data_IF_250834434786
#
_entry.id   IF_250834434786
#
_cell.length_a   1.000
_cell.length_b   1.000
_cell.length_c   1.000
_cell.angle_alpha   90.00
_cell.angle_beta   90.00
_cell.angle_gamma   90.00
#
_symmetry.space_group_name_H-M   'P 1'
#
loop_
_entity.id
_entity.type
_entity.pdbx_description
1 polymer ?
#
# COMPACT_ATOMS: atom_id res chain seq x y z
N UNK A 1 -8.85 -18.11 54.11
CA UNK A 1 -8.94 -18.19 52.78
C UNK A 1 -9.63 -17.73 52.18
N UNK A 2 -8.38 -16.01 51.67
CA UNK A 2 -9.09 -15.21 51.01
C UNK A 2 -8.78 -15.20 49.30
N UNK A 3 -9.67 -15.68 48.91
CA UNK A 3 -9.42 -15.85 47.14
C UNK A 3 -9.16 -14.12 46.77
N UNK A 4 -7.39 -14.15 46.34
CA UNK A 4 -7.60 -12.70 45.31
C UNK A 4 -7.64 -13.02 44.21
N UNK A 5 -8.98 -12.68 43.26
CA UNK A 5 -8.69 -12.62 41.97
C UNK A 5 -8.01 -11.73 41.21
N UNK A 6 -7.08 -11.64 40.54
CA UNK A 6 -6.10 -11.79 39.67
C UNK A 6 -7.71 -10.80 38.16
N UNK A 7 -7.80 -9.63 38.69
CA UNK A 7 -7.84 -8.69 37.33
C UNK A 7 -7.42 -8.27 36.24
N UNK A 8 -6.43 -9.06 35.40
CA UNK A 8 -5.37 -8.96 34.74
C UNK A 8 -6.29 -7.82 33.01
N UNK A 9 -6.27 -6.63 33.89
CA UNK A 9 -6.90 -5.49 33.51
C UNK A 9 -5.95 -5.06 32.00
N UNK A 10 -6.60 -5.83 30.67
CA UNK A 10 -5.42 -5.61 29.22
C UNK A 10 -5.51 -4.52 29.07
N UNK A 11 -4.86 -3.69 29.20
CA UNK A 11 -4.08 -2.02 28.79
C UNK A 11 -4.27 -2.59 27.38
N UNK A 12 -5.47 -2.44 26.54
CA UNK A 12 -5.32 -2.34 24.99
C UNK A 12 -5.10 -0.67 25.04
N UNK A 13 -3.93 -0.42 24.96
CA UNK A 13 -3.40 1.06 24.24
C UNK A 13 -4.15 1.55 23.25
N UNK A 14 -4.43 2.84 23.16
CA UNK A 14 -4.71 3.24 21.93
C UNK A 14 -4.23 2.67 20.41
N UNK A 15 -5.37 1.74 19.98
CA UNK A 15 -4.26 1.86 18.53
C UNK A 15 -4.53 2.31 17.87
N UNK A 16 -3.45 3.23 17.38
CA UNK A 16 -3.20 4.50 16.28
C UNK A 16 -3.46 4.16 15.57
N UNK A 17 -4.93 4.96 15.62
CA UNK A 17 -5.11 5.00 14.00
C UNK A 17 -4.11 5.52 13.11
N UNK A 18 -3.68 4.94 12.76
CA UNK A 18 -3.03 4.81 11.11
C UNK A 18 -4.55 5.23 10.58
N UNK A 19 -4.45 6.78 9.86
CA UNK A 19 -5.56 7.58 9.30
C UNK A 19 -5.44 6.16 7.99
N UNK A 20 -7.06 5.59 8.30
CA UNK A 20 -6.42 4.28 7.37
C UNK A 20 -6.46 5.07 5.92
N UNK A 21 -5.47 4.30 5.13
CA UNK A 21 -5.46 5.19 3.67
C UNK A 21 -6.86 4.46 2.95
N UNK A 22 -7.39 5.66 2.14
CA UNK A 22 -8.15 5.55 1.71
C UNK A 22 -8.29 4.63 0.19
N UNK A 23 -9.35 3.52 0.09
CA UNK A 23 -9.27 2.38 -1.00
C UNK A 23 -8.44 3.02 -1.93
N UNK A 24 -9.13 4.50 -2.50
CA UNK A 24 -8.44 4.94 -3.76
C UNK A 24 -7.51 5.33 -3.68
N UNK A 25 -6.52 5.65 -3.03
CA UNK A 25 -5.36 6.08 -2.57
C UNK A 25 -4.63 4.88 -2.58
N UNK A 26 -4.96 3.81 -2.17
CA UNK A 26 -4.11 2.45 -1.99
C UNK A 26 -3.66 1.62 -3.18
N UNK A 27 -5.05 2.18 -4.43
CA UNK A 27 -5.08 1.41 -5.31
C UNK A 27 -4.37 2.01 -6.34
N UNK A 28 -4.02 3.28 -6.11
CA UNK A 28 -3.33 4.28 -6.83
C UNK A 28 -1.72 3.80 -6.78
N UNK A 29 -1.31 3.94 -5.22
CA UNK A 29 -0.38 3.75 -5.03
C UNK A 29 0.26 2.65 -5.39
N UNK A 30 -0.55 1.76 -5.52
CA UNK A 30 -0.15 0.17 -5.72
C UNK A 30 0.25 0.14 -7.26
N UNK A 31 -0.83 0.69 -8.09
CA UNK A 31 -0.65 0.49 -9.82
C UNK A 31 0.93 1.48 -9.61
N UNK A 32 0.73 2.60 -8.92
CA UNK A 32 2.20 3.64 -9.65
C UNK A 32 3.01 2.63 -9.02
N UNK A 33 3.57 1.80 -7.69
CA UNK A 33 4.61 1.53 -7.52
C UNK A 33 4.92 0.08 -8.05
N UNK A 34 4.54 -0.52 -8.64
CA UNK A 34 4.01 -1.88 -8.90
C UNK A 34 4.73 -1.30 -10.80
N UNK A 35 4.17 -0.55 -11.60
CA UNK A 35 4.61 0.02 -12.84
C UNK A 35 5.72 0.42 -12.96
N UNK A 36 6.34 1.42 -11.52
CA UNK A 36 7.60 1.21 -11.52
C UNK A 36 8.63 1.01 -11.49
N UNK A 37 8.54 -0.58 -10.53
CA UNK A 37 8.91 -1.79 -10.20
C UNK A 37 9.39 -2.47 -11.74
N UNK A 38 8.30 -2.75 -12.34
CA UNK A 38 8.34 -3.34 -13.07
C UNK A 38 9.21 -2.87 -14.62
N UNK A 39 8.99 -1.34 -14.88
CA UNK A 39 9.83 -0.25 -16.07
C UNK A 39 11.03 -0.46 -15.75
N UNK A 40 11.56 -0.43 -14.29
CA UNK A 40 13.44 -0.44 -13.52
C UNK A 40 14.05 -1.62 -13.62
N UNK A 41 13.01 -2.85 -13.47
CA UNK A 41 13.67 -4.32 -13.35
C UNK A 41 13.71 -5.07 -12.28
N UNK A 42 14.03 -4.01 -11.04
CA UNK A 42 13.94 -4.65 -9.70
C UNK A 42 15.58 -5.05 -8.79
N UNK A 43 16.75 -5.12 -10.16
CA UNK A 43 18.01 -5.73 -9.56
C UNK A 43 18.87 -4.31 -8.38
N UNK A 44 18.24 -3.55 -8.87
CA UNK A 44 19.10 -2.10 -8.61
C UNK A 44 18.66 -1.71 -6.45
N UNK A 45 19.15 -1.21 -6.03
CA UNK A 45 18.66 -0.64 -4.68
C UNK A 45 17.53 -0.14 -4.95
N UNK A 46 17.15 0.68 -5.75
CA UNK A 46 16.06 1.06 -5.99
C UNK A 46 14.76 0.68 -6.71
N UNK A 47 15.49 -0.18 -7.40
CA UNK A 47 14.21 -1.58 -7.58
C UNK A 47 13.69 -2.62 -6.79
N UNK A 48 14.68 -2.24 -6.12
CA UNK A 48 14.11 -3.38 -4.79
C UNK A 48 13.06 -2.38 -3.74
N UNK A 49 13.69 -1.44 -4.10
CA UNK A 49 12.86 -0.17 -2.94
C UNK A 49 11.28 -0.07 -3.69
N UNK A 50 11.25 -0.01 -4.88
CA UNK A 50 10.14 0.01 -5.73
C UNK A 50 9.20 -1.46 -5.48
N UNK A 51 9.90 -2.48 -5.45
CA UNK A 51 9.11 -3.23 -5.17
C UNK A 51 8.58 -3.84 -4.04
N UNK A 52 9.37 -3.04 -2.93
CA UNK A 52 9.11 -3.67 -1.72
C UNK A 52 7.68 -2.17 -1.47
N UNK A 53 7.22 -1.65 -1.82
CA UNK A 53 6.64 -0.25 -1.65
C UNK A 53 5.40 -0.97 -2.65
N UNK A 54 5.27 -1.89 -3.85
CA UNK A 54 4.48 -2.20 -4.80
C UNK A 54 3.88 -3.37 -3.48
N UNK A 55 4.43 -4.29 -3.23
CA UNK A 55 3.76 -5.06 -2.26
C UNK A 55 3.12 -4.71 -1.27
N UNK A 56 3.62 -3.70 -0.36
CA UNK A 56 2.90 -2.40 0.72
C UNK A 56 1.35 -2.51 0.11
N UNK A 57 1.61 -1.89 -1.08
CA UNK A 57 0.53 -1.02 -1.27
C UNK A 57 -0.64 -1.81 -2.12
N UNK A 58 -0.35 -2.71 -2.34
CA UNK A 58 -1.10 -4.06 -2.97
C UNK A 58 -1.86 -4.58 -1.68
N UNK A 59 -1.24 -5.18 -0.92
CA UNK A 59 -1.73 -5.61 0.57
C UNK A 59 -2.71 -4.90 1.29
N UNK A 60 -2.15 -3.55 1.21
CA UNK A 60 -2.80 -1.80 1.63
C UNK A 60 -4.10 -2.15 0.98
N UNK A 61 -4.09 -1.75 -0.24
CA UNK A 61 -5.45 -1.80 -0.93
C UNK A 61 -6.48 -2.93 -0.82
N UNK A 62 -6.07 -4.39 -0.57
CA UNK A 62 -6.75 -5.47 -0.46
C UNK A 62 -7.16 -5.23 1.24
N UNK A 63 -6.74 -4.74 2.11
CA UNK A 63 -6.88 -4.29 3.58
C UNK A 63 -8.01 -3.05 3.37
N UNK A 64 -7.86 -1.98 2.52
CA UNK A 64 -8.51 -1.35 2.91
C UNK A 64 -10.43 -1.54 1.66
N UNK A 65 -10.41 -2.60 0.51
CA UNK A 65 -11.09 -3.11 0.44
C UNK A 65 -12.58 -3.72 0.72
N UNK A 66 -11.55 -4.93 1.46
CA UNK A 66 -12.43 -5.67 2.74
C UNK A 66 -12.79 -5.10 3.94
N UNK A 67 -12.07 -3.86 4.41
CA UNK A 67 -12.76 -2.92 5.12
C UNK A 67 -13.75 -1.90 4.62
N UNK A 68 -13.81 -1.68 3.50
CA UNK A 68 -14.55 -0.82 2.47
C UNK A 68 -16.05 -1.68 2.37
N UNK A 69 -15.85 -3.20 2.67
CA UNK A 69 -17.14 -4.46 1.97
C UNK A 69 -16.99 -4.33 0.58
N UNK A 70 -15.90 -4.14 -0.10
CA UNK A 70 -15.64 -4.17 -1.47
C UNK A 70 -15.42 -5.81 -2.21
N UNK A 71 -16.08 -6.29 -3.21
CA UNK A 71 -15.50 -7.85 -3.65
C UNK A 71 -14.07 -7.70 -4.29
N UNK A 72 -13.39 -8.68 -3.76
CA UNK A 72 -11.96 -9.14 -3.85
C UNK A 72 -11.47 -9.41 -5.10
N UNK A 73 -12.36 -9.78 -5.90
CA UNK A 73 -11.94 -9.70 -7.40
C UNK A 73 -12.07 -8.28 -8.06
N UNK A 74 -13.23 -7.36 -7.81
CA UNK A 74 -13.22 -6.34 -8.71
C UNK A 74 -12.00 -5.45 -7.76
N UNK A 75 -11.29 -5.45 -6.37
CA UNK A 75 -10.58 -4.63 -5.79
C UNK A 75 -9.11 -5.57 -6.38
N UNK A 76 -8.77 -6.85 -7.21
CA UNK A 76 -7.51 -7.21 -7.72
C UNK A 76 -7.64 -6.38 -9.53
N UNK A 77 -8.90 -6.28 -9.78
CA UNK A 77 -9.29 -6.18 -11.27
C UNK A 77 -8.64 -4.30 -10.85
N UNK A 78 -8.95 -3.53 -10.04
CA UNK A 78 -9.18 -2.27 -9.91
C UNK A 78 -7.33 -1.70 -9.83
N UNK A 79 -6.77 -2.75 -8.85
CA UNK A 79 -5.04 -2.56 -8.96
C UNK A 79 -4.00 -2.71 -10.41
N UNK A 80 -5.08 -4.33 -11.09
CA UNK A 80 -4.57 -4.50 -12.54
C UNK A 80 -4.79 -2.92 -13.06
N UNK A 81 -5.84 -2.35 -13.35
CA UNK A 81 -6.29 -1.55 -13.85
C UNK A 81 -5.27 0.11 -14.09
N UNK A 82 -4.99 0.04 -12.47
CA UNK A 82 -4.11 1.35 -11.96
C UNK A 82 -2.50 0.91 -12.34
N UNK A 83 -2.48 0.09 -12.39
CA UNK A 83 -1.01 -0.42 -12.91
C UNK A 83 -0.74 -0.11 -14.36
N UNK A 84 -1.67 -0.70 -14.93
CA UNK A 84 -1.60 -0.65 -16.51
C UNK A 84 -1.44 0.75 -17.09
N UNK A 85 -2.52 1.53 -16.40
CA UNK A 85 -2.63 3.19 -16.51
C UNK A 85 -1.27 3.49 -16.14
N UNK A 86 -0.88 3.49 -15.10
CA UNK A 86 0.46 3.82 -14.22
C UNK A 86 1.83 3.80 -15.45
N UNK A 87 1.76 2.54 -15.97
CA UNK A 87 2.79 1.88 -17.00
C UNK A 87 2.58 2.89 -18.17
N UNK A 88 1.96 3.18 -19.07
CA UNK A 88 1.49 4.33 -19.79
C UNK A 88 2.09 5.19 -19.33
N UNK A 89 1.86 6.10 -18.60
CA UNK A 89 1.78 7.64 -17.96
C UNK A 89 3.50 7.60 -17.76
N UNK A 90 3.95 6.68 -16.66
CA UNK A 90 5.34 6.83 -16.34
C UNK A 90 6.24 6.46 -17.49
N UNK A 91 6.05 5.64 -18.34
CA UNK A 91 6.63 5.48 -19.83
C UNK A 91 6.57 6.52 -20.48
N UNK A 92 5.65 7.33 -20.77
CA UNK A 92 5.11 8.41 -21.64
C UNK A 92 6.08 9.86 -20.73
N UNK A 93 6.25 9.72 -19.50
CA UNK A 93 7.60 10.58 -18.59
C UNK A 93 6.30 11.75 -17.97
N UNK A 94 5.25 11.20 -17.47
CA UNK A 94 4.06 12.34 -17.46
C UNK A 94 5.19 13.08 -15.77
N UNK A 95 4.76 13.72 -15.85
CA UNK A 95 5.73 14.63 -14.63
C UNK A 95 5.04 14.24 -12.83
N UNK A 96 3.22 14.48 -13.29
CA UNK A 96 2.38 14.22 -12.26
C UNK A 96 2.67 13.16 -11.77
N UNK A 97 2.46 11.82 -12.47
CA UNK A 97 3.09 10.35 -12.23
C UNK A 97 3.89 10.16 -11.72
N UNK A 98 5.01 10.82 -11.92
CA UNK A 98 6.53 10.83 -11.09
C UNK A 98 6.16 11.14 -9.51
N UNK A 99 6.24 12.46 -9.41
CA UNK A 99 5.65 12.79 -8.38
C UNK A 99 4.66 12.21 -7.58
N UNK A 100 3.63 11.73 -8.25
CA UNK A 100 2.60 10.84 -7.47
C UNK A 100 3.54 9.51 -7.13
N UNK A 101 4.41 8.57 -7.54
CA UNK A 101 5.05 7.86 -7.27
C UNK A 101 5.97 8.39 -5.99
N UNK A 102 6.56 9.83 -6.12
CA UNK A 102 7.65 10.04 -4.99
C UNK A 102 6.40 9.70 -3.40
N UNK A 103 5.30 10.75 -3.87
CA UNK A 103 4.46 10.64 -2.80
C UNK A 103 4.11 9.49 -2.34
N UNK A 104 3.77 8.10 -2.78
CA UNK A 104 3.58 6.91 -2.45
C UNK A 104 4.46 6.26 -1.73
N UNK A 105 5.91 6.14 -2.64
CA UNK A 105 6.93 5.41 -2.12
C UNK A 105 7.37 6.36 -0.77
N UNK A 106 7.34 7.72 -0.75
CA UNK A 106 7.84 8.10 0.80
C UNK A 106 6.47 7.64 2.27
N UNK A 107 5.37 7.08 1.79
CA UNK A 107 4.48 6.85 3.02
C UNK A 107 4.63 5.27 2.46
N UNK A 108 5.15 4.68 1.69
CA UNK A 108 5.41 3.17 1.85
C UNK A 108 6.65 3.18 2.88
N UNK A 109 6.79 2.21 4.36
CA UNK A 109 7.37 1.64 4.63
C UNK A 109 8.92 1.48 4.10
N UNK A 110 10.09 1.66 4.85
CA UNK A 110 11.32 1.15 4.59
C UNK A 110 11.65 -0.33 4.78
N UNK A 111 12.27 -1.39 4.32
CA UNK A 111 12.62 -2.54 5.18
C UNK A 111 14.07 -2.81 4.34
N UNK A 112 14.83 -1.44 4.53
CA UNK A 112 16.17 -1.44 4.25
C UNK A 112 16.87 -2.12 5.30
#
# INVERSE_FOLDING_TARGET
MLLVAFTAALALGPAQANRLVSYDEAVRCAGLTQAASELEGGESRYGRQLYDAALYWSLAAMQAATTAGRDPTAAEDDQTRARLQSVRRLSAGDAEARSALQRCRQKAPRLD
#
